data_IF_846087141930
#
_entry.id   IF_846087141930
#
_cell.length_a   1.000
_cell.length_b   1.000
_cell.length_c   1.000
_cell.angle_alpha   90.00
_cell.angle_beta   90.00
_cell.angle_gamma   90.00
#
_symmetry.space_group_name_H-M   'P 1'
#
loop_
_entity.id
_entity.type
_entity.pdbx_description
1 polymer ?
#
# COMPACT_ATOMS: atom_id res chain seq x y z
N UNK A 1 -0.95 14.77 3.83
CA UNK A 1 -0.34 14.45 4.71
C UNK A 1 -0.03 12.61 4.88
N UNK A 2 0.82 12.68 4.26
CA UNK A 2 1.11 11.20 4.54
C UNK A 2 1.40 10.92 6.19
N UNK A 3 1.29 9.72 6.80
CA UNK A 3 1.32 9.12 7.90
C UNK A 3 2.80 9.23 8.30
N UNK A 4 3.33 9.51 9.51
CA UNK A 4 5.18 9.70 9.51
C UNK A 4 5.14 8.11 9.96
N UNK A 5 4.19 7.10 10.33
CA UNK A 5 4.53 5.99 10.35
C UNK A 5 4.47 5.03 9.06
N UNK A 6 3.87 5.50 8.11
CA UNK A 6 3.42 4.81 6.70
C UNK A 6 4.82 5.19 6.00
N UNK A 7 5.11 6.74 5.96
CA UNK A 7 6.56 7.17 5.65
C UNK A 7 7.77 6.54 6.33
N UNK A 8 7.68 6.50 7.30
CA UNK A 8 9.03 5.67 8.45
C UNK A 8 9.01 4.04 7.51
N UNK A 9 7.87 3.36 7.73
CA UNK A 9 7.82 2.51 6.78
C UNK A 9 8.55 2.29 5.12
N UNK A 10 7.96 3.05 4.67
CA UNK A 10 8.19 3.02 2.97
C UNK A 10 9.62 3.59 3.38
N UNK A 11 10.72 4.28 4.07
CA UNK A 11 11.97 4.51 4.06
C UNK A 11 12.76 3.64 4.64
N UNK A 12 12.29 2.54 5.37
CA UNK A 12 13.04 1.64 6.27
C UNK A 12 13.31 0.33 5.78
N UNK A 13 12.01 0.22 5.06
CA UNK A 13 11.50 -1.67 4.91
C UNK A 13 11.09 -1.67 3.03
N UNK A 14 11.52 -2.71 2.35
CA UNK A 14 10.75 -3.17 0.78
C UNK A 14 9.82 -3.73 1.44
N UNK A 15 8.95 -2.72 0.71
CA UNK A 15 7.37 -3.10 1.31
C UNK A 15 6.68 -2.13 0.24
N UNK A 16 4.99 -2.59 -0.04
CA UNK A 16 3.96 -1.38 -0.55
C UNK A 16 3.51 -1.00 0.27
N UNK A 17 3.28 0.61 0.72
CA UNK A 17 2.36 0.93 1.38
C UNK A 17 1.21 0.94 0.30
N UNK A 18 -0.21 1.08 1.44
CA UNK A 18 -1.41 1.26 0.37
C UNK A 18 -2.33 1.86 1.64
N UNK A 19 -2.72 3.19 0.54
CA UNK A 19 -3.30 4.25 0.91
C UNK A 19 -4.98 4.27 0.02
N UNK A 20 -5.45 4.00 1.43
CA UNK A 20 -7.44 3.41 0.69
C UNK A 20 -7.90 4.73 1.51
N UNK A 21 -9.31 5.31 0.97
CA UNK A 21 -10.05 6.49 1.23
C UNK A 21 -11.14 5.60 1.05
N UNK A 22 -11.98 5.54 2.40
CA UNK A 22 -13.64 4.72 2.48
C UNK A 22 -14.48 5.46 1.73
N UNK A 23 -15.70 5.23 1.80
CA UNK A 23 -17.04 6.23 0.95
C UNK A 23 -17.15 7.26 2.23
N UNK A 24 -17.03 6.80 3.46
CA UNK A 24 -17.28 7.71 4.59
C UNK A 24 -16.19 8.86 4.98
N UNK A 25 -15.27 9.42 4.01
CA UNK A 25 -13.88 9.92 3.64
C UNK A 25 -12.60 9.52 4.89
N UNK A 26 -13.11 8.60 5.53
CA UNK A 26 -12.47 8.22 6.26
C UNK A 26 -10.73 7.50 5.65
N UNK A 27 -9.51 7.21 5.72
CA UNK A 27 -8.41 7.51 5.33
C UNK A 27 -7.99 5.90 6.45
N UNK A 28 -7.51 4.98 5.72
CA UNK A 28 -6.71 3.81 5.80
C UNK A 28 -5.32 3.78 5.47
N UNK A 29 -4.13 2.91 5.61
CA UNK A 29 -3.14 2.88 5.50
C UNK A 29 -2.47 1.43 6.02
N UNK A 30 -2.18 0.44 4.75
CA UNK A 30 -1.70 -0.52 5.26
C UNK A 30 -0.02 -0.37 4.49
N UNK A 31 0.89 -1.19 5.21
CA UNK A 31 1.76 -1.56 4.51
C UNK A 31 2.11 -3.03 4.36
N UNK A 32 2.58 -3.45 3.06
CA UNK A 32 2.80 -4.96 2.81
C UNK A 32 4.03 -5.14 2.72
N UNK A 33 4.66 -6.02 3.61
CA UNK A 33 5.79 -6.53 3.34
C UNK A 33 5.95 -8.62 3.29
N UNK A 34 7.25 -8.83 3.43
CA UNK A 34 7.59 -10.25 3.36
C UNK A 34 7.12 -11.13 2.51
N UNK A 35 7.61 -10.45 1.15
CA UNK A 35 6.97 -11.29 -0.48
C UNK A 35 8.67 -11.26 -0.93
N UNK A 36 8.65 -12.03 -2.38
CA UNK A 36 10.08 -12.48 -2.97
C UNK A 36 10.07 -11.00 -4.02
N UNK A 37 8.68 -10.28 -4.37
CA UNK A 37 8.79 -9.41 -5.06
C UNK A 37 7.90 -8.28 -4.74
N UNK A 38 8.10 -7.48 -5.70
CA UNK A 38 7.24 -5.94 -5.07
C UNK A 38 6.04 -6.34 -5.88
N UNK A 39 6.12 -6.89 -7.28
CA UNK A 39 4.80 -7.50 -7.57
C UNK A 39 4.04 -8.34 -6.42
N UNK A 40 4.51 -9.10 -6.15
CA UNK A 40 3.87 -10.21 -5.70
C UNK A 40 2.94 -9.02 -3.77
N UNK A 41 3.75 -8.29 -3.88
CA UNK A 41 3.02 -7.25 -2.70
C UNK A 41 1.77 -6.87 -3.07
N UNK A 42 1.86 -6.34 -4.55
CA UNK A 42 1.44 -5.62 -4.91
C UNK A 42 0.03 -5.93 -5.52
N UNK A 43 0.15 -7.80 -5.85
CA UNK A 43 -1.14 -8.34 -6.16
C UNK A 43 -1.69 -8.83 -4.93
N UNK A 44 -1.30 -9.11 -3.79
CA UNK A 44 -1.38 -9.88 -2.59
C UNK A 44 -2.59 -8.66 -2.06
N UNK A 45 -1.64 -7.35 -2.27
CA UNK A 45 -3.14 -5.94 -1.65
C UNK A 45 -4.15 -5.67 -2.24
N UNK A 46 -3.82 -5.90 -3.92
CA UNK A 46 -5.02 -5.83 -5.27
C UNK A 46 -5.78 -6.88 -4.42
N UNK A 47 -5.75 -8.48 -4.32
CA UNK A 47 -6.80 -9.63 -3.92
C UNK A 47 -7.55 -8.94 -2.62
N UNK A 48 -7.03 -8.57 -1.71
CA UNK A 48 -7.93 -8.05 -0.41
C UNK A 48 -8.98 -6.53 -0.57
N UNK A 49 -8.18 -6.07 -1.54
CA UNK A 49 -8.72 -4.49 -1.42
C UNK A 49 -9.63 -4.58 -2.88
N UNK A 50 -9.40 -5.04 -4.43
CA UNK A 50 -10.48 -4.91 -4.84
C UNK A 50 -11.96 -5.31 -5.07
N UNK A 51 -12.03 -6.55 -4.11
CA UNK A 51 -13.68 -7.16 -3.79
C UNK A 51 -14.27 -5.58 -3.06
N UNK A 52 -13.51 -4.73 -2.13
CA UNK A 52 -14.41 -3.76 -1.10
C UNK A 52 -14.44 -2.74 -2.36
N UNK A 53 -13.38 -2.51 -3.57
CA UNK A 53 -13.40 -1.19 -4.23
C UNK A 53 -14.88 -2.10 -4.70
N UNK A 54 -14.67 -2.88 -5.52
CA UNK A 54 -15.94 -3.33 -6.37
C UNK A 54 -17.65 -3.30 -5.45
N UNK A 55 -17.33 -3.39 -4.44
CA UNK A 55 -18.60 -3.17 -3.30
C UNK A 55 -19.00 -1.74 -3.38
N UNK A 56 -18.03 -0.76 -3.67
CA UNK A 56 -18.08 0.59 -3.19
C UNK A 56 -17.60 0.90 -1.61
N UNK A 57 -17.48 -0.19 -1.17
CA UNK A 57 -16.96 0.40 0.24
C UNK A 57 -15.71 1.57 0.19
N UNK A 58 -14.67 1.19 -0.57
CA UNK A 58 -13.39 1.80 -1.23
C UNK A 58 -13.82 2.62 -1.88
N UNK A 59 -13.65 4.04 -2.06
CA UNK A 59 -13.37 4.72 -2.81
C UNK A 59 -12.76 5.53 -3.83
N UNK A 60 -11.29 5.41 -3.12
CA UNK A 60 -9.81 5.61 -4.16
C UNK A 60 -8.93 4.91 -3.06
N UNK A 61 -8.05 4.10 -4.10
CA UNK A 61 -6.67 3.23 -3.59
C UNK A 61 -5.41 3.55 -4.08
N UNK A 62 -4.48 4.27 -3.47
CA UNK A 62 -3.17 4.68 -3.70
C UNK A 62 -2.12 3.22 -3.03
N UNK A 63 -1.48 2.94 -4.61
CA UNK A 63 -0.37 1.91 -3.99
C UNK A 63 1.19 2.71 -4.11
N UNK A 64 1.78 2.82 -3.02
CA UNK A 64 2.93 3.53 -3.01
C UNK A 64 4.29 2.40 -2.63
N UNK A 65 5.26 2.03 -3.50
CA UNK A 65 6.10 1.56 -3.56
C UNK A 65 7.52 2.22 -2.36
N UNK A 66 8.00 1.25 -1.31
CA UNK A 66 8.98 1.40 -0.83
C UNK A 66 10.09 2.70 -1.75
N UNK A 67 10.80 3.31 -1.31
CA UNK A 67 11.77 4.36 -1.98
C UNK A 67 13.03 3.81 -1.71
N UNK A 68 13.28 2.91 -1.55
CA UNK A 68 14.43 1.77 -1.21
C UNK A 68 14.64 1.29 -3.05
N UNK A 69 14.92 2.19 -3.67
CA UNK A 69 15.54 2.17 -4.79
C UNK A 69 16.74 1.06 -4.69
N UNK A 70 16.36 -0.30 -5.59
CA UNK A 70 17.50 -0.74 -6.22
C UNK A 70 18.69 -0.16 -5.91
N UNK A 71 19.49 -0.02 -5.35
CA UNK A 71 20.86 0.11 -5.59
C UNK A 71 21.34 -1.20 -6.41
N UNK A 72 21.42 -1.48 -7.45
CA UNK A 72 22.14 -1.99 -8.47
C UNK A 72 23.26 -1.57 -8.31
N UNK A 73 24.55 -2.51 -8.34
CA UNK A 73 25.42 -2.92 -7.41
C UNK A 73 26.72 -1.58 -7.68
#
# INVERSE_FOLDING_TARGET
>A
MTDKHLDFLLNNYSGIGVIIEKKDGSILRYFYQNFESPTDGIERARKQIRPLLDKGIYRKVIYVESSKNYKGE
#
